data_IF_271674573437
#
_entry.id   IF_271674573437
#
_cell.length_a   1.000
_cell.length_b   1.000
_cell.length_c   1.000
_cell.angle_alpha   90.00
_cell.angle_beta   90.00
_cell.angle_gamma   90.00
#
_symmetry.space_group_name_H-M   'P 1'
#
loop_
_entity.id
_entity.type
_entity.pdbx_description
1 polymer ?
#
# COMPACT_ATOMS: atom_id res chain seq x y z
N UNK A 1 2.23 34.29 0.00
CA UNK A 1 2.25 33.02 1.42
C UNK A 1 3.57 32.80 2.34
N UNK A 2 3.13 33.04 3.30
CA UNK A 2 4.49 32.99 4.23
C UNK A 2 5.23 31.53 4.34
N UNK A 3 6.31 31.86 5.16
CA UNK A 3 6.94 30.14 5.47
C UNK A 3 6.29 29.57 6.01
N UNK A 4 5.79 30.06 7.10
CA UNK A 4 4.84 29.57 8.70
C UNK A 4 3.78 28.31 7.63
N UNK A 5 3.01 29.68 6.90
CA UNK A 5 1.62 29.12 6.10
C UNK A 5 2.24 27.63 5.17
N UNK A 6 3.11 28.29 4.50
CA UNK A 6 3.92 26.46 3.66
C UNK A 6 3.68 25.83 4.50
N UNK A 7 4.30 25.63 5.62
CA UNK A 7 4.55 24.42 6.70
C UNK A 7 3.34 23.67 6.94
N UNK A 8 2.64 24.88 7.53
CA UNK A 8 1.37 24.39 7.92
C UNK A 8 0.41 23.38 7.05
N UNK A 9 0.72 23.85 5.37
CA UNK A 9 0.01 23.30 4.32
C UNK A 9 0.62 21.82 4.55
N UNK A 10 1.82 21.78 4.32
CA UNK A 10 2.80 20.81 4.28
C UNK A 10 2.38 19.68 5.04
N UNK A 11 2.62 20.05 6.73
CA UNK A 11 2.23 19.36 7.58
C UNK A 11 0.83 18.65 7.82
N UNK A 12 -0.06 19.50 6.84
CA UNK A 12 -1.84 18.99 6.88
C UNK A 12 -1.79 17.56 6.00
N UNK A 13 -1.09 17.98 4.14
CA UNK A 13 -1.13 17.05 3.35
C UNK A 13 -0.33 15.76 3.97
N UNK A 14 0.47 16.28 4.49
CA UNK A 14 1.21 14.76 4.86
C UNK A 14 0.37 14.14 5.93
N UNK A 15 -0.33 14.42 6.97
CA UNK A 15 -1.43 13.73 7.93
C UNK A 15 -2.65 13.16 6.53
N UNK A 16 -2.90 13.81 6.09
CA UNK A 16 -3.49 13.71 5.17
C UNK A 16 -3.54 12.20 4.24
N UNK A 17 -2.34 12.24 3.35
CA UNK A 17 -1.42 11.20 2.98
C UNK A 17 -1.79 9.96 4.12
N UNK A 18 -0.87 9.86 5.21
CA UNK A 18 -0.99 8.87 6.24
C UNK A 18 -2.14 8.39 6.80
N UNK A 19 -3.52 8.73 6.54
CA UNK A 19 -4.68 8.74 6.96
C UNK A 19 -4.99 7.86 5.74
N UNK A 20 -4.73 7.96 4.71
CA UNK A 20 -5.17 6.91 3.83
C UNK A 20 -3.76 5.66 3.42
N UNK A 21 -3.01 6.32 3.71
CA UNK A 21 -2.08 5.28 3.23
C UNK A 21 -2.29 4.24 4.16
N UNK A 22 -2.34 4.18 5.79
CA UNK A 22 -2.26 3.33 7.07
C UNK A 22 -3.48 2.48 6.33
N UNK A 23 -4.69 2.50 6.24
CA UNK A 23 -5.67 1.72 5.77
C UNK A 23 -5.41 0.81 4.14
N UNK A 24 -4.73 1.37 3.70
CA UNK A 24 -4.26 0.70 2.27
C UNK A 24 -3.13 -0.27 2.86
N UNK A 25 -2.19 0.42 3.52
CA UNK A 25 -0.94 -0.81 4.26
C UNK A 25 -1.48 -1.99 5.01
N UNK A 26 -2.53 -1.71 6.00
CA UNK A 26 -2.87 -2.67 6.26
C UNK A 26 -3.71 -3.96 5.74
N UNK A 27 -4.69 -3.50 4.59
CA UNK A 27 -5.51 -4.37 3.71
C UNK A 27 -4.27 -4.73 2.48
N UNK A 28 -3.18 -4.15 2.30
CA UNK A 28 -2.30 -5.21 1.64
C UNK A 28 -1.42 -5.87 2.10
N UNK A 29 -0.95 -5.44 3.65
CA UNK A 29 -0.31 -6.59 4.13
C UNK A 29 -0.99 -7.67 4.91
N UNK A 30 -2.09 -7.36 5.49
CA UNK A 30 -3.33 -8.28 5.65
C UNK A 30 -4.08 -9.13 5.17
N UNK A 31 -4.42 -9.11 4.17
CA UNK A 31 -5.56 -9.80 3.08
C UNK A 31 -4.10 -9.93 2.00
N UNK A 32 -4.08 -8.65 0.98
CA UNK A 32 -3.52 -8.83 -0.65
C UNK A 32 -1.66 -10.22 -0.44
N UNK A 33 -1.26 -9.76 0.44
CA UNK A 33 0.01 -10.32 0.60
C UNK A 33 -0.38 -11.50 0.72
N UNK A 34 -1.19 -12.04 1.79
CA UNK A 34 -1.09 -13.72 1.72
C UNK A 34 -1.85 -14.56 1.40
N UNK A 35 -2.70 -13.58 0.29
CA UNK A 35 -3.70 -14.50 -0.33
C UNK A 35 -2.50 -14.89 -1.70
N UNK A 36 -2.00 -13.75 -2.46
CA UNK A 36 -0.80 -13.82 -3.28
C UNK A 36 0.19 -14.68 -3.32
N UNK A 37 0.59 -14.68 -2.01
CA UNK A 37 1.72 -15.85 -1.33
C UNK A 37 1.04 -16.89 -1.42
N UNK A 38 -0.39 -17.56 -1.10
CA UNK A 38 -0.79 -18.96 -1.03
C UNK A 38 -1.57 -19.12 -2.27
N UNK A 39 -1.85 -18.26 -3.19
CA UNK A 39 -2.63 -18.53 -4.49
C UNK A 39 -1.43 -18.37 -5.77
N UNK A 40 -0.51 -17.86 -5.81
CA UNK A 40 0.77 -17.52 -6.93
C UNK A 40 1.13 -19.16 -7.52
N UNK A 41 1.22 -20.14 -6.58
CA UNK A 41 0.97 -21.72 -7.28
C UNK A 41 0.27 -22.33 -7.78
N UNK A 42 -1.25 -21.72 -7.67
CA UNK A 42 -2.35 -22.20 -7.89
C UNK A 42 -2.74 -21.84 -9.44
N UNK A 43 -2.94 -23.52 -10.13
CA UNK A 43 -2.86 -23.34 -11.70
C UNK A 43 -4.51 -23.33 -11.65
N UNK A 44 -5.00 -23.77 -10.94
CA UNK A 44 -6.75 -24.08 -11.27
C UNK A 44 -7.31 -23.43 -10.56
N UNK A 45 -8.52 -22.66 -10.68
CA UNK A 45 -9.67 -22.31 -10.23
C UNK A 45 -10.35 -23.16 -9.02
N UNK A 46 -10.32 -22.46 -7.53
CA UNK A 46 -10.46 -23.53 -6.36
C UNK A 46 -9.47 -24.40 -5.72
N UNK A 47 -8.62 -24.42 -6.04
CA UNK A 47 -7.33 -24.50 -5.57
C UNK A 47 -7.30 -24.01 -3.87
N UNK A 48 -6.93 -24.85 -3.22
CA UNK A 48 -6.89 -24.44 -1.76
C UNK A 48 -5.23 -23.81 -1.60
N UNK A 49 -5.20 -22.70 -0.80
CA UNK A 49 -3.81 -22.54 -0.71
C UNK A 49 -3.96 -21.93 1.06
N UNK A 50 -3.06 -22.66 1.73
CA UNK A 50 -2.49 -21.81 3.45
C UNK A 50 -1.82 -20.58 2.74
N UNK A 51 -2.37 -20.02 3.76
CA UNK A 51 -2.18 -18.36 3.57
C UNK A 51 -0.91 -18.07 4.30
N UNK A 52 0.26 -17.06 4.95
CA UNK A 52 1.28 -16.81 5.82
C UNK A 52 0.48 -16.96 7.31
N UNK A 53 -0.90 -17.07 7.53
CA UNK A 53 -1.44 -16.82 8.71
C UNK A 53 -1.86 -18.09 9.50
N UNK A 54 -1.29 -19.82 8.46
CA UNK A 54 -2.31 -20.78 8.18
C UNK A 54 -3.41 -21.06 8.69
N UNK A 55 -4.42 -19.98 7.88
CA UNK A 55 -5.67 -19.91 7.15
C UNK A 55 -5.52 -21.09 6.07
N UNK A 56 -6.49 -21.86 5.90
CA UNK A 56 -6.85 -22.25 4.71
C UNK A 56 -7.75 -21.32 3.65
N UNK A 57 -7.39 -20.70 2.59
CA UNK A 57 -8.23 -19.78 1.87
C UNK A 57 -8.61 -20.66 0.57
N UNK A 58 -9.44 -20.21 -0.05
CA UNK A 58 -10.18 -20.64 -1.53
C UNK A 58 -9.54 -19.73 -2.50
N UNK A 59 -9.00 -20.26 -3.58
CA UNK A 59 -8.16 -19.73 -4.56
C UNK A 59 -9.56 -19.77 -5.68
N UNK A 60 -10.76 -19.77 -5.46
CA UNK A 60 -11.82 -20.06 -6.29
C UNK A 60 -12.11 -18.70 -7.14
N UNK A 61 -11.69 -17.49 -7.35
CA UNK A 61 -11.77 -16.53 -8.28
C UNK A 61 -10.88 -16.11 -8.83
N UNK A 62 -9.51 -16.54 -8.15
CA UNK A 62 -7.99 -15.45 -8.47
C UNK A 62 -7.24 -16.57 -9.43
N UNK A 63 -7.87 -16.52 -10.92
CA UNK A 63 -6.41 -17.01 -11.64
C UNK A 63 -5.23 -16.27 -10.76
N UNK A 64 -3.91 -16.81 -11.09
CA UNK A 64 -2.61 -16.03 -10.88
C UNK A 64 -2.28 -14.67 -10.85
N UNK A 65 -2.89 -14.55 -12.07
CA UNK A 65 -2.84 -12.79 -12.62
C UNK A 65 -3.56 -11.97 -12.37
N UNK A 66 -4.37 -12.37 -11.74
CA UNK A 66 -5.72 -11.73 -11.19
C UNK A 66 -5.21 -11.00 -9.86
N UNK A 67 -4.71 -12.50 -8.81
CA UNK A 67 -3.95 -11.74 -7.34
C UNK A 67 -2.57 -11.16 -8.23
N UNK A 68 -1.32 -11.04 -8.97
CA UNK A 68 -1.08 -10.81 -9.22
C UNK A 68 -0.83 -8.92 -9.79
N UNK A 69 -1.95 -9.25 -10.18
CA UNK A 69 -2.84 -7.58 -10.59
C UNK A 69 -3.06 -7.17 -9.33
N UNK A 70 -3.66 -7.62 -8.69
CA UNK A 70 -3.82 -6.68 -7.59
C UNK A 70 -2.96 -6.56 -6.42
N UNK A 71 -2.01 -7.20 -6.32
CA UNK A 71 -0.62 -7.09 -5.71
C UNK A 71 0.53 -5.91 -6.46
N UNK A 72 0.25 -6.22 -7.89
CA UNK A 72 1.13 -5.10 -8.31
C UNK A 72 0.39 -3.91 -8.36
N UNK A 73 -1.16 -3.79 -8.34
CA UNK A 73 -1.47 -2.32 -8.04
C UNK A 73 -1.73 -1.54 -6.84
N UNK A 74 -1.43 -2.38 -5.97
CA UNK A 74 -1.99 -1.86 -4.59
C UNK A 74 -0.35 -1.79 -3.78
N UNK A 75 0.85 -2.07 -5.20
CA UNK A 75 1.98 -1.70 -4.48
C UNK A 75 2.34 -0.86 -4.98
N UNK A 76 1.93 -0.28 -6.30
CA UNK A 76 1.97 0.77 -7.19
C UNK A 76 1.70 2.26 -6.06
N UNK A 77 0.25 1.88 -5.60
CA UNK A 77 -0.53 2.88 -5.14
C UNK A 77 0.26 3.44 -3.83
N UNK A 78 0.66 2.28 -3.39
CA UNK A 78 1.44 2.24 -1.36
C UNK A 78 2.69 2.65 -1.87
N UNK A 79 3.56 2.28 -2.99
CA UNK A 79 4.95 2.97 -3.46
C UNK A 79 4.65 4.08 -3.46
N UNK A 80 3.49 4.38 -4.92
CA UNK A 80 3.78 6.03 -5.14
C UNK A 80 3.27 6.96 -4.25
N UNK A 81 2.44 6.35 -3.24
CA UNK A 81 1.59 7.97 -2.04
C UNK A 81 3.04 7.76 -1.14
N UNK A 82 3.77 6.60 -0.46
CA UNK A 82 5.29 6.76 0.22
C UNK A 82 6.09 7.45 -0.63
N UNK A 83 6.53 7.46 -1.89
CA UNK A 83 6.93 8.28 -2.60
C UNK A 83 7.02 10.39 -2.74
N UNK A 84 5.21 10.26 -2.70
CA UNK A 84 5.09 11.67 -2.67
C UNK A 84 5.39 12.05 -0.94
N UNK A 85 5.46 11.72 -0.09
CA UNK A 85 5.52 11.81 1.42
C UNK A 85 6.86 11.84 1.58
N UNK A 86 7.79 11.25 1.33
CA UNK A 86 9.02 11.30 1.20
C UNK A 86 9.68 12.94 0.58
N UNK A 87 9.12 13.05 -0.61
CA UNK A 87 9.21 14.29 -1.13
C UNK A 87 8.61 15.58 -0.59
N UNK A 88 7.66 15.70 -0.04
CA UNK A 88 6.77 16.27 1.25
C UNK A 88 7.76 16.62 2.55
N UNK A 89 8.43 15.46 2.70
CA UNK A 89 9.24 15.99 4.10
C UNK A 89 10.47 16.53 3.68
N UNK A 90 11.15 15.88 2.59
CA UNK A 90 12.56 16.94 2.49
C UNK A 90 11.98 18.49 1.81
N UNK A 91 11.09 18.79 1.21
CA UNK A 91 11.02 19.89 1.28
C UNK A 91 10.24 20.56 2.34
N UNK A 92 9.52 19.87 3.38
CA UNK A 92 9.48 20.77 4.26
C UNK A 92 10.46 20.94 5.46
N UNK A 93 11.15 20.11 5.14
CA UNK A 93 12.70 19.93 6.29
C UNK A 93 13.62 20.78 5.43
N UNK A 94 13.65 21.14 4.36
CA UNK A 94 14.63 22.53 3.28
C UNK A 94 13.79 23.74 4.03
N UNK A 95 12.63 23.39 3.69
CA UNK A 95 11.71 25.45 4.07
C UNK A 95 12.17 25.52 5.66
N UNK A 96 11.99 24.38 6.11
CA UNK A 96 12.41 24.88 7.90
C UNK A 96 13.88 25.18 8.29
N UNK A 97 14.79 24.96 7.12
CA UNK A 97 16.18 25.39 7.54
C UNK A 97 15.68 26.22 6.62
N UNK A 98 15.68 27.18 5.89
CA UNK A 98 15.63 28.12 5.87
C UNK A 98 14.85 29.40 6.64
#
# INVERSE_FOLDING_TARGET
MTVAQKLKILKFINILLVIFLIPILLIYLLLIIPEYSACNDAMFEGEKGIDIWGSTIDCDAESRAFSEAFFQMFSMIAGGISLVMILINILYFKLKNT
#
